data_IF_929563567138
#
_entry.id   IF_929563567138
#
_cell.length_a   1.000
_cell.length_b   1.000
_cell.length_c   1.000
_cell.angle_alpha   90.00
_cell.angle_beta   90.00
_cell.angle_gamma   90.00
#
_symmetry.space_group_name_H-M   'P 1'
#
loop_
_entity.id
_entity.type
_entity.pdbx_description
1 polymer ?
#
# COMPACT_ATOMS: atom_id res chain seq x y z
N UNK A 1 -0.48 9.55 -12.59
CA UNK A 1 -0.98 8.68 -11.97
C UNK A 1 -1.94 7.89 -12.61
N UNK A 2 -2.38 6.51 -12.50
CA UNK A 2 -2.84 5.91 -12.70
C UNK A 2 -4.88 5.81 -12.69
N UNK A 3 -4.98 6.80 -11.34
CA UNK A 3 -6.41 7.09 -11.32
C UNK A 3 -6.72 8.36 -11.96
N UNK A 4 -5.92 8.91 -12.95
CA UNK A 4 -6.35 9.98 -13.60
C UNK A 4 -6.64 8.76 -15.19
N UNK A 5 -6.24 8.35 -15.21
CA UNK A 5 -6.45 6.96 -16.13
C UNK A 5 -8.05 6.07 -15.58
N UNK A 6 -8.76 6.56 -15.22
CA UNK A 6 -9.57 6.10 -14.41
C UNK A 6 -9.99 4.22 -14.05
N UNK A 7 -8.34 3.97 -14.28
CA UNK A 7 -8.19 2.31 -13.53
C UNK A 7 -8.18 1.95 -11.80
N UNK A 8 -9.32 1.67 -11.54
CA UNK A 8 -9.42 1.39 -10.37
C UNK A 8 -7.86 0.85 -9.83
N UNK A 9 -6.95 1.13 -8.92
CA UNK A 9 -5.79 0.96 -8.15
C UNK A 9 -6.14 0.50 -7.05
N UNK A 10 -6.19 -0.53 -6.10
CA UNK A 10 -5.65 -0.72 -5.08
C UNK A 10 -4.36 -1.28 -4.57
N UNK A 11 -3.75 -1.24 -3.50
CA UNK A 11 -2.73 -1.44 -2.36
C UNK A 11 -2.81 -2.56 -1.53
N UNK A 12 -2.39 -3.67 -1.84
CA UNK A 12 -2.64 -4.63 -0.53
C UNK A 12 -1.14 -4.83 -0.50
N UNK A 13 -0.88 -5.16 1.03
CA UNK A 13 0.16 -5.86 2.13
C UNK A 13 0.59 -7.31 1.24
N UNK A 14 1.74 -7.63 0.74
CA UNK A 14 1.93 -8.72 0.29
C UNK A 14 2.33 -9.82 1.15
N UNK A 15 2.22 -9.49 2.37
CA UNK A 15 1.99 -10.53 3.55
C UNK A 15 0.89 -11.28 3.76
N UNK A 16 -0.10 -10.75 3.36
CA UNK A 16 -1.40 -10.56 3.85
C UNK A 16 -2.42 -11.77 2.65
N UNK A 17 -1.27 -11.65 1.52
CA UNK A 17 -1.87 -12.76 0.86
C UNK A 17 -1.55 -14.05 1.39
N UNK A 18 -2.52 -14.87 1.63
CA UNK A 18 -2.37 -16.20 2.63
C UNK A 18 -1.39 -17.30 1.26
N UNK A 19 -0.36 -17.15 1.38
CA UNK A 19 0.83 -18.29 0.57
C UNK A 19 0.19 -19.43 1.21
N UNK A 20 -0.04 -20.39 0.73
CA UNK A 20 0.21 -21.91 0.84
C UNK A 20 1.34 -22.30 0.99
N UNK A 21 2.06 -22.88 2.09
CA UNK A 21 3.51 -23.15 2.02
C UNK A 21 3.53 -24.41 1.16
N UNK A 22 3.05 -25.10 0.84
CA UNK A 22 2.98 -25.97 -0.33
C UNK A 22 3.37 -25.81 -1.79
N UNK A 23 3.58 -24.34 -1.81
CA UNK A 23 3.11 -23.69 -3.03
C UNK A 23 4.71 -22.94 -3.06
N UNK A 24 5.94 -23.95 -3.40
CA UNK A 24 7.24 -23.62 -3.35
C UNK A 24 7.78 -22.80 -4.70
N UNK A 25 6.47 -22.88 -5.74
CA UNK A 25 7.11 -22.79 -7.12
C UNK A 25 6.40 -21.79 -7.66
N UNK A 26 7.13 -20.55 -7.24
CA UNK A 26 6.70 -19.03 -7.93
C UNK A 26 6.15 -19.09 -9.49
N UNK A 27 5.14 -19.08 -10.06
CA UNK A 27 5.34 -18.97 -11.70
C UNK A 27 3.69 -18.02 -11.76
N UNK A 28 4.23 -16.70 -11.96
CA UNK A 28 3.45 -15.20 -12.54
C UNK A 28 1.78 -15.76 -12.91
N UNK A 29 1.90 -16.72 -13.53
CA UNK A 29 0.46 -17.21 -13.99
C UNK A 29 -0.88 -17.81 -12.93
N UNK A 30 0.30 -18.56 -11.67
CA UNK A 30 -0.48 -19.47 -10.71
C UNK A 30 -1.02 -18.15 -9.39
N UNK A 31 -0.10 -17.29 -9.72
CA UNK A 31 0.35 -15.85 -8.48
C UNK A 31 -0.86 -15.57 -8.54
N UNK A 32 -1.52 -14.43 -9.89
CA UNK A 32 -2.33 -13.74 -10.45
C UNK A 32 -3.42 -14.25 -10.36
N UNK A 33 -3.71 -15.70 -10.87
CA UNK A 33 -4.88 -16.15 -10.25
C UNK A 33 -5.46 -16.21 -9.01
N UNK A 34 -4.53 -16.40 -7.95
CA UNK A 34 -4.86 -16.68 -6.47
C UNK A 34 -4.80 -15.45 -6.01
N UNK A 35 -4.21 -14.15 -6.32
CA UNK A 35 -4.60 -12.61 -6.48
C UNK A 35 -5.82 -12.36 -7.01
N UNK A 36 -6.14 -12.49 -7.87
CA UNK A 36 -7.56 -12.56 -9.01
C UNK A 36 -8.91 -13.41 -7.73
N UNK A 37 -8.85 -14.65 -7.26
CA UNK A 37 -9.66 -15.54 -6.51
C UNK A 37 -9.97 -14.32 -4.91
N UNK A 38 -8.88 -14.30 -4.28
CA UNK A 38 -8.43 -13.17 -2.74
C UNK A 38 -9.62 -12.50 -3.23
N UNK A 39 -8.75 -11.52 -4.34
CA UNK A 39 -9.03 -10.20 -4.71
C UNK A 39 -10.62 -10.40 -4.84
N UNK A 40 -11.17 -11.52 -5.60
CA UNK A 40 -12.89 -11.67 -5.73
C UNK A 40 -13.73 -12.15 -4.58
N UNK A 41 -13.07 -12.95 -3.59
CA UNK A 41 -13.63 -13.64 -2.24
C UNK A 41 -13.66 -12.01 -0.96
N UNK A 42 -12.84 -10.95 -1.65
CA UNK A 42 -12.65 -9.49 -0.52
C UNK A 42 -11.70 -10.18 0.62
N UNK A 43 -10.62 -10.88 0.62
CA UNK A 43 -10.23 -11.30 1.58
C UNK A 43 -8.97 -10.74 1.90
N UNK A 44 -8.50 -9.63 0.51
CA UNK A 44 -7.25 -9.04 0.66
C UNK A 44 -7.68 -7.63 0.89
N UNK A 45 -7.49 -6.80 2.51
CA UNK A 45 -7.40 -5.47 2.54
C UNK A 45 -7.11 -4.94 1.82
N UNK A 46 -7.21 -3.71 1.54
CA UNK A 46 -6.38 -2.37 1.17
C UNK A 46 -6.04 -1.75 1.97
N UNK A 47 -4.66 -1.79 2.06
CA UNK A 47 -3.91 -0.48 2.71
C UNK A 47 -4.74 0.59 2.53
N UNK A 48 -5.07 1.55 4.01
CA UNK A 48 -5.31 3.48 3.63
C UNK A 48 -3.98 3.41 3.44
N UNK A 49 -4.69 4.15 2.05
CA UNK A 49 -3.11 5.00 1.00
C UNK A 49 -3.64 6.60 1.94
N UNK A 50 -2.68 7.47 2.42
CA UNK A 50 -3.38 8.56 3.55
C UNK A 50 -3.34 9.47 2.25
N UNK A 51 -4.58 10.48 2.27
CA UNK A 51 -4.38 11.42 1.49
C UNK A 51 -3.63 12.16 1.27
N UNK A 52 -3.84 13.16 0.14
CA UNK A 52 -2.63 14.20 0.32
C UNK A 52 -2.97 15.60 1.20
N UNK A 53 -3.79 15.57 1.95
CA UNK A 53 -4.32 16.47 2.84
C UNK A 53 -3.47 16.21 4.15
N UNK A 54 -3.28 14.53 4.66
CA UNK A 54 -3.51 13.70 5.47
C UNK A 54 -1.15 14.06 5.40
N UNK A 55 -1.08 13.64 4.39
CA UNK A 55 0.55 13.57 3.94
C UNK A 55 1.25 15.37 4.24
N UNK A 56 0.19 16.54 3.82
CA UNK A 56 0.61 18.20 3.68
C UNK A 56 0.60 18.09 5.01
N UNK A 57 -0.43 17.50 6.16
CA UNK A 57 -0.47 17.86 7.61
C UNK A 57 1.05 17.15 8.31
N UNK A 58 1.65 15.98 7.79
CA UNK A 58 2.50 14.96 8.25
C UNK A 58 3.92 16.04 7.77
N UNK A 59 3.94 16.62 6.64
CA UNK A 59 5.10 17.77 6.33
C UNK A 59 4.97 18.98 7.15
N UNK A 60 4.12 19.57 7.40
CA UNK A 60 3.97 20.80 8.00
C UNK A 60 4.62 20.53 9.65
N UNK A 61 4.07 19.12 10.68
CA UNK A 61 4.51 19.07 11.67
C UNK A 61 6.57 18.53 11.72
N UNK A 62 7.04 17.75 10.78
CA UNK A 62 8.06 17.60 10.24
C UNK A 62 8.77 18.61 9.98
N UNK A 63 8.42 19.85 9.37
CA UNK A 63 9.27 20.81 9.14
C UNK A 63 9.40 21.48 10.40
N UNK A 64 8.09 21.58 11.31
CA UNK A 64 8.24 22.67 12.52
C UNK A 64 9.37 21.81 13.77
N UNK A 65 9.29 20.64 13.11
CA UNK A 65 10.60 19.61 14.31
C UNK A 65 11.79 20.05 13.94
N UNK A 66 11.82 20.24 12.29
CA UNK A 66 13.19 20.13 11.77
C UNK A 66 13.47 22.15 12.32
N UNK A 67 12.76 22.95 12.02
CA UNK A 67 13.30 24.26 12.20
C UNK A 67 13.36 24.78 13.95
N UNK A 68 12.66 24.03 14.81
CA UNK A 68 12.83 23.77 16.39
C UNK A 68 14.33 23.45 16.50
N UNK A 69 14.80 21.88 16.02
CA UNK A 69 15.87 21.37 16.10
C UNK A 69 17.07 22.83 15.43
N UNK A 70 16.67 22.94 14.86
CA UNK A 70 17.67 24.02 13.98
C UNK A 70 18.15 25.39 14.99
N UNK A 71 17.29 25.81 15.84
CA UNK A 71 16.80 26.61 16.46
C UNK A 71 17.86 26.50 17.98
N UNK A 72 17.90 25.16 18.53
CA UNK A 72 18.02 24.65 19.33
C UNK A 72 19.52 24.19 19.47
N UNK A 73 20.46 24.35 18.36
CA UNK A 73 21.35 24.53 18.06
C UNK A 73 22.35 25.54 18.08
#
# INVERSE_FOLDING_TARGET
MLIAAGIHNIVVNAASIEISARDRVKTDKRDSLKIATQLQAGRLKCIDVPSVERESFRFITRLREKLVKDRTR
#
